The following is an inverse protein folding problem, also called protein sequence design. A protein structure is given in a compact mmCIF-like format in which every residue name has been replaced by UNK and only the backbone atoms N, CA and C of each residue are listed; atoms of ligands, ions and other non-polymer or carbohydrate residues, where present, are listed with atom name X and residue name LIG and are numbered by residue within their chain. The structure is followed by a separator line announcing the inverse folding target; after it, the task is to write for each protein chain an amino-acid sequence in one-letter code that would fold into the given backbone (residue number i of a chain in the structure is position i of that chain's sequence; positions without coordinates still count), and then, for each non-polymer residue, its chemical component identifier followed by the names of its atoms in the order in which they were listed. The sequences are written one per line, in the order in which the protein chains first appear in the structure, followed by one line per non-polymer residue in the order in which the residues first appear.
data_IF_494972364283
#
_entry.id   IF_494972364283
#
_cell.length_a   1.000
_cell.length_b   1.000
_cell.length_c   1.000
_cell.angle_alpha   90.00
_cell.angle_beta   90.00
_cell.angle_gamma   90.00
#
_symmetry.space_group_name_H-M   'P 1'
#
loop_
_entity.id
_entity.type
_entity.pdbx_description
1 polymer ?
#
# COMPACT_ATOMS: atom_id res chain seq x y z
N UNK A 1 -4.51 -12.49 11.88
CA UNK A 1 -5.20 -12.91 10.78
C UNK A 1 -6.35 -11.57 10.20
N UNK A 2 -6.13 -10.90 10.05
CA UNK A 2 -7.60 -10.12 9.24
C UNK A 2 -7.84 -10.55 7.97
N UNK A 3 -9.12 -11.14 7.78
CA UNK A 3 -9.79 -11.89 6.78
C UNK A 3 -9.81 -10.68 5.59
N UNK A 4 -9.62 -11.06 4.53
CA UNK A 4 -9.80 -9.57 3.37
C UNK A 4 -9.06 -8.28 3.18
N UNK A 5 -8.03 -8.21 3.85
CA UNK A 5 -6.92 -7.10 3.53
C UNK A 5 -6.52 -6.62 2.10
N UNK A 6 -6.62 -8.16 1.38
CA UNK A 6 -5.90 -7.63 0.05
C UNK A 6 -7.16 -7.42 -1.04
N UNK A 7 -8.38 -7.70 -0.32
CA UNK A 7 -9.81 -7.19 -1.54
C UNK A 7 -10.10 -5.46 -0.68
N UNK A 8 -9.62 -5.51 0.39
CA UNK A 8 -10.07 -3.98 1.02
C UNK A 8 -8.64 -3.35 0.39
N UNK A 9 -7.82 -3.51 0.59
CA UNK A 9 -6.42 -2.91 -0.34
C UNK A 9 -6.82 -2.37 -1.85
N UNK A 10 -7.16 -3.52 -2.55
CA UNK A 10 -7.35 -3.93 -3.95
C UNK A 10 -8.63 -2.52 -4.34
N UNK A 11 -9.32 -2.91 -3.52
CA UNK A 11 -10.73 -2.29 -3.52
C UNK A 11 -10.42 -0.69 -3.91
N UNK A 12 -9.63 -0.14 -2.19
CA UNK A 12 -9.16 0.91 -2.52
C UNK A 12 -8.22 1.58 -3.69
N UNK A 13 -7.36 0.73 -3.87
CA UNK A 13 -6.38 0.85 -5.34
C UNK A 13 -7.50 1.00 -6.60
N UNK A 14 -8.31 0.25 -6.82
CA UNK A 14 -9.31 0.10 -7.97
C UNK A 14 -10.19 1.55 -7.96
N UNK A 15 -10.70 2.10 -7.00
CA UNK A 15 -11.39 3.29 -6.44
C UNK A 15 -10.68 4.35 -6.82
N UNK A 16 -9.22 4.24 -6.73
CA UNK A 16 -8.64 5.47 -7.09
C UNK A 16 -7.88 5.82 -8.89
N UNK A 17 -8.03 4.29 -9.68
CA UNK A 17 -7.26 4.17 -10.42
C UNK A 17 -6.02 4.06 -10.77
N UNK A 18 -5.56 3.24 -9.41
CA UNK A 18 -4.38 3.14 -8.96
C UNK A 18 -3.97 1.19 -9.53
N UNK A 19 -3.41 1.42 -10.69
CA UNK A 19 -3.12 -0.40 -10.76
C UNK A 19 -2.14 -0.98 -10.25
N UNK A 20 -2.42 -2.22 -9.84
CA UNK A 20 -1.35 -3.01 -8.84
C UNK A 20 -0.58 -3.41 -10.24
N UNK A 21 0.54 -3.67 -10.06
CA UNK A 21 2.01 -3.89 -11.04
C UNK A 21 2.10 -5.19 -10.29
N UNK A 22 2.34 -5.11 -9.20
CA UNK A 22 2.63 -7.04 -7.79
C UNK A 22 2.25 -7.19 -6.74
N UNK A 23 2.14 -8.25 -6.74
CA UNK A 23 1.65 -8.79 -5.00
C UNK A 23 2.98 -9.56 -4.42
N UNK A 24 3.27 -9.17 -3.44
CA UNK A 24 4.15 -10.01 -2.75
C UNK A 24 3.47 -10.74 -1.35
N UNK A 25 3.43 -11.33 -0.75
CA UNK A 25 2.98 -11.52 0.44
C UNK A 25 3.75 -13.32 0.98
N UNK A 26 4.17 -12.96 2.06
CA UNK A 26 4.64 -13.75 2.73
C UNK A 26 4.27 -13.84 4.50
N UNK A 27 4.50 -15.11 5.56
CA UNK A 27 4.02 -15.19 6.66
C UNK A 27 5.87 -14.91 7.32
N UNK A 28 5.87 -14.37 8.44
CA UNK A 28 7.07 -13.93 8.88
C UNK A 28 6.62 -13.86 10.29
N UNK A 29 7.36 -14.84 10.75
CA UNK A 29 7.62 -14.83 12.24
C UNK A 29 6.01 -14.82 12.63
N UNK A 30 4.90 -15.55 12.39
CA UNK A 30 3.46 -15.60 13.11
C UNK A 30 2.60 -14.36 12.16
N UNK A 31 3.29 -13.04 11.71
CA UNK A 31 2.49 -12.31 10.89
C UNK A 31 2.79 -12.42 9.60
N UNK A 32 1.83 -12.02 9.21
CA UNK A 32 0.84 -11.64 8.10
C UNK A 32 1.69 -10.18 6.84
N UNK A 33 2.53 -10.57 6.40
CA UNK A 33 3.04 -9.95 5.52
C UNK A 33 3.03 -9.18 4.27
N UNK A 34 2.24 -8.33 3.51
CA UNK A 34 1.81 -8.32 2.08
C UNK A 34 2.59 -6.52 1.57
N UNK A 35 3.05 -7.07 0.34
CA UNK A 35 4.14 -5.86 -0.05
C UNK A 35 3.01 -5.90 -1.38
N UNK A 36 2.79 -4.42 -2.05
CA UNK A 36 2.02 -4.02 -3.08
C UNK A 36 2.86 -3.15 -3.92
N UNK A 37 3.19 -3.42 -5.11
CA UNK A 37 3.93 -2.47 -6.48
C UNK A 37 2.65 -1.72 -7.29
N UNK A 38 2.31 -0.75 -6.83
CA UNK A 38 1.54 -0.14 -7.73
C UNK A 38 1.95 1.08 -8.76
N UNK A 39 1.25 1.23 -9.87
CA UNK A 39 1.10 2.25 -10.46
C UNK A 39 0.13 3.39 -10.32
N UNK A 40 0.66 4.43 -9.64
CA UNK A 40 -0.02 5.77 -9.23
C UNK A 40 -0.34 6.75 -10.24
N UNK A 41 0.38 6.44 -11.76
CA UNK A 41 0.78 7.55 -12.41
C UNK A 41 -1.00 7.82 -13.43
N UNK A 42 -1.95 7.30 -13.11
CA UNK A 42 -3.80 7.75 -13.44
C UNK A 42 -4.24 8.12 -11.89
N UNK A 43 -3.69 7.97 -10.71
CA UNK A 43 -4.36 8.09 -9.68
C UNK A 43 -5.28 9.50 -9.86
N UNK A 44 -6.28 9.42 -9.21
CA UNK A 44 -7.14 11.21 -9.26
C UNK A 44 -7.26 11.31 -7.66
N UNK A 45 -6.34 11.50 -7.48
CA UNK A 45 -6.00 11.81 -5.95
C UNK A 45 -4.66 12.28 -5.86
N UNK A 46 -3.93 13.60 -4.76
CA UNK A 46 -2.63 13.42 -5.23
C UNK A 46 -1.66 12.08 -4.50
N UNK A 47 -0.88 11.61 -4.52
CA UNK A 47 -0.31 10.73 -3.65
C UNK A 47 -0.53 10.42 -2.03
N UNK A 48 -0.09 11.87 -1.71
CA UNK A 48 -0.16 12.02 -0.15
C UNK A 48 -1.60 11.82 0.41
N UNK A 49 -2.96 12.05 -0.33
CA UNK A 49 -3.73 11.45 -0.07
C UNK A 49 -3.80 10.32 -0.17
N UNK A 50 -4.04 9.60 -1.33
CA UNK A 50 -3.71 8.04 -1.04
C UNK A 50 -3.33 7.29 0.04
N UNK A 51 -1.74 8.14 0.11
CA UNK A 51 -1.06 7.38 2.02
C UNK A 51 -1.73 7.78 3.02
N UNK A 52 -2.30 9.01 2.74
CA UNK A 52 -3.08 8.85 3.80
C UNK A 52 -4.49 8.35 4.18
N UNK A 53 -5.37 7.73 2.58
CA UNK A 53 -5.98 6.79 2.89
C UNK A 53 -5.79 5.39 3.60
N UNK A 54 -4.38 4.86 2.69
CA UNK A 54 -3.95 3.58 3.24
C UNK A 54 -3.55 3.51 4.59
N UNK A 55 -3.20 4.79 5.00
CA UNK A 55 -2.41 4.77 6.46
C UNK A 55 -3.94 4.68 7.54
N UNK A 56 -4.91 5.28 7.28
CA UNK A 56 -6.30 5.30 7.54
C UNK A 56 -6.83 4.23 7.75
N UNK A 57 -6.69 3.44 6.71
CA UNK A 57 -7.70 2.01 6.24
C UNK A 57 -6.52 1.16 7.48
N UNK A 58 -5.08 1.28 6.97
CA UNK A 58 -4.63 0.00 8.32
C UNK A 58 -4.87 0.29 9.89
N UNK A 59 -4.94 1.46 10.37
CA UNK A 59 -5.73 1.59 11.31
C UNK A 59 -6.80 1.22 11.94
N UNK A 60 -7.84 1.32 11.00
CA UNK A 60 -9.10 0.49 11.19
C UNK A 60 -9.37 -0.92 10.72
N UNK A 61 -7.71 -1.26 10.38
CA UNK A 61 -7.97 -2.72 10.21
C UNK A 61 -7.08 -3.16 11.06
N UNK A 62 -6.55 -2.63 12.00
CA UNK A 62 -5.34 -2.75 13.17
C UNK A 62 -4.01 -3.39 12.82
N UNK A 63 -3.83 -3.02 11.43
CA UNK A 63 -2.87 -3.02 10.70
C UNK A 63 -1.84 -2.06 10.50
N UNK A 64 -0.63 -2.45 10.34
CA UNK A 64 0.59 -1.67 9.92
C UNK A 64 0.60 -1.27 8.58
N UNK A 65 -0.37 -0.47 7.93
CA UNK A 65 0.48 -0.44 6.39
C UNK A 65 0.92 1.54 6.51
N UNK A 66 2.31 1.54 5.36
CA UNK A 66 2.68 2.49 5.13
C UNK A 66 2.86 2.56 3.26
N UNK A 67 2.73 3.43 2.95
CA UNK A 67 2.91 3.55 1.12
C UNK A 67 3.88 4.60 1.17
N UNK A 68 4.98 4.20 0.23
CA UNK A 68 6.09 5.04 0.25
C UNK A 68 6.46 5.54 -1.43
N UNK A 69 6.37 6.58 -2.08
CA UNK A 69 6.64 6.84 -3.47
C UNK A 69 8.18 6.35 -3.10
N UNK A 70 8.17 5.46 -4.52
CA UNK A 70 9.92 5.20 -5.10
C UNK A 70 11.24 6.18 -5.11
N UNK A 71 10.73 7.19 -5.54
CA UNK A 71 11.72 8.03 -5.64
C UNK A 71 11.84 8.58 -3.91
N UNK A 72 11.64 8.84 -2.92
CA UNK A 72 11.71 8.63 -1.52
C UNK A 72 13.03 7.37 -0.56
N UNK A 73 12.98 6.23 -1.41
CA UNK A 73 13.61 4.89 -1.61
C UNK A 73 15.19 5.48 -1.99
N UNK A 74 14.58 6.06 -3.52
CA UNK A 74 16.28 6.46 -3.98
C UNK A 74 17.18 7.74 -3.52
N UNK A 75 16.31 8.11 -2.57
CA UNK A 75 16.81 9.25 -1.80
C UNK A 75 17.61 8.54 -0.47
N UNK A 76 17.27 7.48 -0.25
CA UNK A 76 18.38 7.10 1.14
C UNK A 76 19.12 6.36 1.26
N UNK A 77 19.33 6.14 -0.53
CA UNK A 77 20.76 5.57 -0.68
C UNK A 77 21.26 6.45 -1.11
N UNK A 78 21.50 7.62 -1.33
CA UNK A 78 22.52 8.97 -1.73
C UNK A 78 22.96 9.91 -0.08
N UNK A 79 24.34 8.72 0.66
CA UNK A 79 25.19 9.32 1.55
C UNK A 79 26.61 8.44 1.26
#
# INVERSE_FOLDING_TARGET
DTVGILAEVSTLCAKHSVNIIEVTQSILQDMFCMIMLVDVDKCDIPFTSFADEISSLGEKTGLSMNAVHEDIFNTMHHI
#
